data_IF_101624700265
#
_entry.id   IF_101624700265
#
_cell.length_a   1.000
_cell.length_b   1.000
_cell.length_c   1.000
_cell.angle_alpha   90.00
_cell.angle_beta   90.00
_cell.angle_gamma   90.00
#
_symmetry.space_group_name_H-M   'P 1'
#
loop_
_entity.id
_entity.type
_entity.pdbx_description
1 polymer ?
#
# COMPACT_ATOMS: atom_id res chain seq x y z
N UNK A 1 15.18 -10.16 -37.68
CA UNK A 1 13.75 -9.76 -36.86
C UNK A 1 13.68 -10.21 -35.95
N UNK A 2 13.71 -9.61 -34.59
CA UNK A 2 14.02 -10.11 -33.24
C UNK A 2 12.23 -9.80 -33.28
N UNK A 3 11.26 -10.85 -33.11
CA UNK A 3 9.84 -10.23 -32.66
C UNK A 3 9.62 -10.07 -31.21
N UNK A 4 10.23 -8.98 -30.92
CA UNK A 4 10.19 -8.01 -29.61
C UNK A 4 8.36 -8.61 -29.34
N UNK A 5 8.26 -9.93 -28.73
CA UNK A 5 6.58 -9.80 -28.31
C UNK A 5 6.44 -9.26 -26.93
N UNK A 6 5.73 -8.40 -27.36
CA UNK A 6 5.82 -8.05 -25.55
C UNK A 6 5.07 -9.06 -25.25
N UNK A 7 5.15 -8.71 -23.59
CA UNK A 7 4.45 -9.82 -22.62
C UNK A 7 3.65 -9.74 -22.70
N UNK A 8 2.34 -11.18 -22.73
CA UNK A 8 1.38 -11.21 -22.59
C UNK A 8 0.45 -11.45 -21.03
N UNK A 9 -0.25 -10.86 -20.49
CA UNK A 9 -1.03 -11.54 -19.68
C UNK A 9 -0.22 -11.03 -18.14
N UNK A 10 0.02 -9.64 -18.27
CA UNK A 10 0.79 -8.97 -17.23
C UNK A 10 0.12 -8.73 -15.83
N UNK A 11 0.26 -9.10 -15.00
CA UNK A 11 -0.44 -9.13 -14.04
C UNK A 11 0.18 -9.44 -12.71
N UNK A 12 -0.74 -9.63 -11.67
CA UNK A 12 -0.34 -10.42 -10.38
C UNK A 12 -0.12 -11.70 -10.49
N UNK A 13 1.07 -12.21 -10.29
CA UNK A 13 1.41 -13.70 -9.70
C UNK A 13 1.68 -14.40 -8.72
N UNK A 14 1.61 -13.00 -7.40
CA UNK A 14 1.51 -13.97 -6.01
C UNK A 14 1.43 -12.20 -5.47
N UNK A 15 0.39 -12.66 -4.24
CA UNK A 15 0.42 -11.59 -3.37
C UNK A 15 0.85 -12.19 -1.75
N UNK A 16 1.08 -11.34 -0.74
CA UNK A 16 1.76 -12.11 0.59
C UNK A 16 1.14 -10.31 1.20
N UNK A 17 0.38 -10.70 2.59
CA UNK A 17 -0.18 -9.32 3.33
C UNK A 17 0.50 -10.25 4.89
N UNK A 18 1.22 -9.39 5.32
CA UNK A 18 1.21 -8.76 6.69
C UNK A 18 0.93 -7.75 7.63
N UNK A 19 0.12 -8.22 8.51
CA UNK A 19 -0.35 -7.54 9.70
C UNK A 19 -0.02 -7.37 11.24
N UNK A 20 0.04 -6.44 12.35
CA UNK A 20 0.71 -7.16 13.25
C UNK A 20 -0.76 -8.16 14.53
N UNK A 21 0.05 -9.10 14.95
CA UNK A 21 -0.98 -9.66 16.07
C UNK A 21 -1.57 -9.18 16.86
N UNK A 22 -1.06 -8.01 17.50
CA UNK A 22 -2.00 -7.26 18.64
C UNK A 22 -3.15 -6.51 18.00
N UNK A 23 -4.46 -6.62 18.81
CA UNK A 23 -4.99 -5.49 18.16
C UNK A 23 -6.41 -4.77 19.04
N UNK A 24 -6.77 -3.27 18.89
CA UNK A 24 -7.62 -3.18 19.97
C UNK A 24 -9.32 -3.93 19.56
N UNK A 25 -9.98 -4.68 20.47
CA UNK A 25 -11.42 -4.60 20.27
C UNK A 25 -12.49 -3.47 20.13
N UNK A 26 -12.86 -3.29 18.93
CA UNK A 26 -13.86 -2.45 18.98
C UNK A 26 -15.15 -2.21 20.03
N UNK A 27 -15.63 -3.14 20.42
CA UNK A 27 -16.44 -3.09 21.74
C UNK A 27 -15.60 -2.44 23.12
N UNK A 28 -14.84 -3.42 22.97
CA UNK A 28 -13.65 -2.27 23.68
C UNK A 28 -13.58 -0.68 24.04
N UNK A 29 -12.90 -0.79 22.60
CA UNK A 29 -12.88 0.76 22.13
C UNK A 29 -14.56 1.41 22.77
N UNK A 30 -15.47 1.13 22.00
CA UNK A 30 -16.40 1.70 22.61
C UNK A 30 -16.89 1.96 23.90
N UNK A 31 -16.78 0.99 24.81
CA UNK A 31 -16.57 1.23 26.49
C UNK A 31 -15.67 1.87 26.92
N UNK A 32 -14.15 1.91 27.02
CA UNK A 32 -13.24 2.33 26.75
C UNK A 32 -13.39 4.60 26.70
N UNK A 33 -14.29 4.90 24.92
CA UNK A 33 -14.10 5.96 24.61
C UNK A 33 -15.26 6.73 25.74
N UNK A 34 -16.49 5.98 26.14
CA UNK A 34 -17.63 6.30 26.68
C UNK A 34 -18.71 6.27 25.79
N UNK A 35 -18.95 6.20 24.53
CA UNK A 35 -19.85 6.31 23.33
C UNK A 35 -20.68 5.10 23.27
N UNK A 36 -21.87 5.08 22.85
CA UNK A 36 -23.09 4.08 22.57
C UNK A 36 -22.40 2.99 22.06
N UNK A 37 -23.19 1.93 23.03
CA UNK A 37 -22.68 0.46 22.15
C UNK A 37 -23.32 0.33 20.43
N UNK A 38 -22.35 -0.69 19.89
CA UNK A 38 -22.54 -0.26 18.34
C UNK A 38 -21.93 0.65 17.71
N UNK A 39 -21.81 1.83 18.20
CA UNK A 39 -20.81 2.99 17.54
C UNK A 39 -20.10 2.70 16.54
N UNK A 40 -19.09 2.08 16.57
CA UNK A 40 -17.63 1.40 16.24
C UNK A 40 -18.30 -0.08 15.51
N UNK A 41 -18.87 -0.99 16.21
CA UNK A 41 -18.86 -2.47 15.52
C UNK A 41 -20.37 -2.22 14.41
N UNK A 42 -20.97 -1.13 14.61
CA UNK A 42 -22.41 -1.48 13.89
C UNK A 42 -21.99 -0.16 13.00
N UNK A 43 -21.83 0.81 13.62
CA UNK A 43 -21.56 2.67 12.92
C UNK A 43 -20.54 2.30 11.91
N UNK A 44 -19.25 2.01 12.49
CA UNK A 44 -18.75 1.90 11.05
C UNK A 44 -18.60 0.50 10.73
N UNK A 45 -19.04 -0.58 11.01
CA UNK A 45 -19.00 -2.24 10.77
C UNK A 45 -17.38 -2.46 11.43
N UNK A 46 -16.48 -1.81 12.04
CA UNK A 46 -15.53 -2.65 12.38
C UNK A 46 -15.42 -3.32 13.73
N UNK A 47 -14.75 -4.67 13.78
CA UNK A 47 -14.45 -5.18 15.04
C UNK A 47 -13.07 -5.75 15.83
N UNK A 48 -12.14 -5.60 14.80
CA UNK A 48 -11.02 -5.25 15.35
C UNK A 48 -9.99 -4.19 14.78
N UNK A 49 -8.89 -3.53 15.21
CA UNK A 49 -8.37 -2.37 14.80
C UNK A 49 -6.87 -2.70 14.95
N UNK A 50 -6.23 -3.45 13.93
CA UNK A 50 -4.54 -3.72 13.88
C UNK A 50 -3.75 -2.35 14.71
N UNK A 51 -2.78 -2.57 15.46
CA UNK A 51 -1.85 -1.70 16.08
C UNK A 51 -0.42 -2.31 16.05
N UNK A 52 0.15 -1.54 15.43
CA UNK A 52 2.20 -1.80 15.67
C UNK A 52 2.38 -2.08 16.96
N UNK A 53 3.24 -3.21 17.55
CA UNK A 53 3.82 -2.66 18.64
C UNK A 53 4.96 -2.53 18.39
N UNK A 54 5.91 -1.79 19.84
CA UNK A 54 6.88 -1.11 19.72
C UNK A 54 8.30 -1.61 18.93
N UNK A 55 7.98 -2.38 18.12
CA UNK A 55 9.00 -3.07 17.36
C UNK A 55 8.73 -3.01 15.64
N UNK A 56 7.75 -2.75 15.26
CA UNK A 56 6.85 -2.72 14.48
C UNK A 56 6.58 -1.37 13.32
N UNK A 57 7.41 -0.74 12.72
CA UNK A 57 7.05 0.22 12.23
C UNK A 57 6.69 0.31 10.63
N UNK A 58 6.12 0.88 9.90
CA UNK A 58 5.77 0.50 8.13
C UNK A 58 7.09 -0.14 7.38
N UNK A 59 8.45 0.17 7.83
CA UNK A 59 9.50 -0.34 7.28
C UNK A 59 9.72 -2.07 7.78
N UNK A 60 9.13 -2.52 8.91
CA UNK A 60 9.28 -3.65 9.86
C UNK A 60 7.66 -4.57 8.50
N UNK A 61 6.58 -3.80 8.52
CA UNK A 61 5.73 -4.26 7.88
C UNK A 61 5.88 -4.58 6.88
N UNK A 62 6.75 -3.69 5.88
CA UNK A 62 7.27 -4.12 4.60
C UNK A 62 8.02 -4.95 4.06
N UNK A 63 9.11 -4.80 4.86
CA UNK A 63 10.15 -6.06 5.02
C UNK A 63 9.37 -7.69 5.18
N UNK A 64 8.70 -7.22 6.55
CA UNK A 64 7.94 -8.74 6.73
C UNK A 64 7.27 -9.26 5.56
N UNK A 65 6.47 -8.30 5.00
CA UNK A 65 5.22 -8.65 3.68
C UNK A 65 6.42 -9.36 2.43
N UNK A 66 7.50 -8.62 2.21
CA UNK A 66 8.89 -9.03 1.08
C UNK A 66 9.27 -9.75 1.30
N UNK A 67 9.81 -10.32 2.92
CA UNK A 67 10.38 -11.41 2.99
C UNK A 67 9.75 -12.55 3.01
N UNK A 68 8.69 -12.83 3.60
CA UNK A 68 7.52 -13.71 3.09
C UNK A 68 7.19 -13.62 2.08
N UNK A 69 7.03 -13.22 1.10
CA UNK A 69 6.31 -13.70 -0.64
C UNK A 69 7.67 -14.20 -1.03
N UNK A 70 9.09 -13.30 -1.09
CA UNK A 70 10.29 -14.14 -1.95
C UNK A 70 10.31 -15.54 -0.87
N UNK A 71 10.22 -15.89 0.20
CA UNK A 71 10.14 -17.52 0.78
C UNK A 71 9.40 -18.27 0.56
N UNK A 72 7.82 -17.39 0.40
CA UNK A 72 6.84 -18.87 0.07
C UNK A 72 6.34 -19.18 -1.23
N UNK A 73 7.13 -18.08 -2.07
CA UNK A 73 6.52 -18.06 -3.65
C UNK A 73 8.18 -18.85 -4.33
N UNK A 74 9.21 -19.11 -3.04
CA UNK A 74 10.60 -19.17 -3.61
C UNK A 74 11.49 -18.15 -5.09
N UNK A 75 10.93 -17.09 -4.62
CA UNK A 75 11.45 -16.16 -5.52
C UNK A 75 13.06 -15.89 -4.97
N UNK A 76 13.85 -16.02 -5.97
CA UNK A 76 15.34 -15.12 -5.83
C UNK A 76 15.44 -13.65 -6.02
N UNK A 77 16.15 -13.26 -4.44
CA UNK A 77 16.09 -11.63 -4.85
C UNK A 77 16.91 -11.04 -6.54
N UNK A 78 17.07 -12.04 -7.12
CA UNK A 78 18.27 -11.81 -8.70
C UNK A 78 17.58 -11.80 -9.35
N UNK A 79 16.02 -12.22 -9.31
CA UNK A 79 14.97 -12.29 -10.19
C UNK A 79 14.22 -10.99 -10.34
N UNK A 80 14.63 -10.12 -9.74
CA UNK A 80 13.44 -8.76 -9.51
C UNK A 80 14.81 -8.13 -9.94
N UNK A 81 13.77 -7.00 -11.05
CA UNK A 81 14.44 -5.83 -11.36
C UNK A 81 13.64 -4.97 -10.85
N UNK A 82 12.61 -5.22 -10.68
CA UNK A 82 12.08 -3.21 -9.81
C UNK A 82 11.49 -3.58 -8.73
N UNK A 83 11.55 -2.70 -7.40
CA UNK A 83 10.68 -2.41 -6.51
C UNK A 83 10.30 -1.09 -6.29
N UNK A 84 8.97 -1.19 -6.14
CA UNK A 84 7.86 0.20 -5.80
C UNK A 84 7.29 0.08 -4.57
N UNK A 85 7.31 1.16 -3.60
CA UNK A 85 6.56 0.79 -1.98
C UNK A 85 5.79 2.46 -2.57
N UNK A 86 4.43 1.58 -2.28
CA UNK A 86 3.51 2.62 -2.06
C UNK A 86 2.89 3.01 -0.56
N UNK A 87 3.13 3.80 -0.18
CA UNK A 87 2.59 4.56 1.46
C UNK A 87 2.54 6.01 1.78
N UNK A 88 2.12 6.06 2.94
CA UNK A 88 1.57 7.52 3.25
C UNK A 88 2.34 7.92 4.45
N UNK A 89 2.86 6.69 5.46
CA UNK A 89 3.84 6.55 6.13
C UNK A 89 5.31 6.84 6.10
N UNK A 90 5.45 8.27 6.04
CA UNK A 90 6.59 8.98 5.87
C UNK A 90 7.81 8.51 6.95
N UNK A 91 8.18 7.64 7.39
CA UNK A 91 9.59 7.86 8.49
C UNK A 91 10.75 8.65 8.04
N UNK A 92 10.86 9.06 6.80
CA UNK A 92 11.72 9.98 6.38
C UNK A 92 11.42 11.18 5.82
N UNK A 93 12.04 11.94 4.74
CA UNK A 93 11.55 13.30 3.92
C UNK A 93 12.57 12.72 2.85
N UNK A 94 13.36 11.79 2.72
CA UNK A 94 13.87 11.98 1.58
C UNK A 94 14.34 10.46 0.92
N UNK A 95 14.85 9.59 2.31
CA UNK A 95 15.29 8.09 2.46
C UNK A 95 13.96 7.75 2.27
N UNK A 96 13.69 7.11 0.81
CA UNK A 96 12.40 6.09 0.73
C UNK A 96 12.31 4.85 1.08
N UNK A 97 11.40 4.14 1.93
CA UNK A 97 11.39 3.16 2.50
C UNK A 97 11.58 2.10 1.24
N UNK A 98 11.04 2.11 -0.24
CA UNK A 98 12.32 0.88 -1.12
C UNK A 98 13.38 0.57 -1.02
N UNK A 99 14.17 2.14 -0.20
CA UNK A 99 15.77 1.97 -0.32
C UNK A 99 16.19 1.19 0.77
N UNK A 100 15.49 0.79 1.73
CA UNK A 100 15.33 0.21 2.97
C UNK A 100 15.26 -1.34 2.83
N UNK A 101 14.31 -1.46 2.24
CA UNK A 101 13.69 -2.85 1.40
C UNK A 101 14.66 -3.60 0.71
N UNK A 102 15.89 -2.94 -0.22
CA UNK A 102 16.82 -3.19 -0.77
C UNK A 102 18.08 -4.16 0.00
N UNK A 103 18.09 -3.64 1.35
CA UNK A 103 18.70 -5.11 2.56
C UNK A 103 18.19 -6.34 1.72
N UNK A 104 17.06 -6.52 2.00
CA UNK A 104 16.87 -8.51 1.19
C UNK A 104 16.89 -9.02 -0.28
N UNK A 105 18.07 -8.28 -0.82
CA UNK A 105 18.08 -8.14 -2.35
C UNK A 105 19.75 -8.48 -2.34
N UNK A 106 20.70 -8.61 -1.14
CA UNK A 106 22.07 -8.86 -0.79
C UNK A 106 23.18 -8.23 -1.97
N UNK A 107 23.32 -8.57 -2.91
CA UNK A 107 23.80 -8.12 -4.02
C UNK A 107 23.21 -7.85 -5.45
N UNK A 108 22.11 -7.61 -5.36
CA UNK A 108 21.21 -6.94 -6.39
C UNK A 108 20.96 -5.90 -6.02
N UNK A 109 22.07 -4.76 -6.58
CA UNK A 109 21.55 -3.64 -6.33
C UNK A 109 20.81 -2.86 -7.55
N UNK A 110 20.61 -3.44 -8.97
CA UNK A 110 20.48 -3.29 -10.07
C UNK A 110 19.04 -3.14 -10.03
N UNK A 111 17.81 -2.77 -9.65
CA UNK A 111 16.18 -3.36 -9.17
C UNK A 111 15.84 -1.57 -9.46
N UNK A 112 15.22 -1.23 -10.09
CA UNK A 112 14.72 0.27 -10.37
C UNK A 112 13.34 0.76 -9.54
N UNK A 113 12.81 1.99 -9.23
CA UNK A 113 11.40 1.89 -8.58
C UNK A 113 11.78 2.59 -7.69
N UNK A 114 11.33 3.49 -6.51
CA UNK A 114 11.19 4.57 -5.20
C UNK A 114 10.20 4.14 -4.93
N UNK A 115 9.96 5.26 -3.74
CA UNK A 115 8.51 5.26 -2.90
C UNK A 115 7.42 6.04 -3.77
N UNK A 116 6.33 5.77 -4.04
CA UNK A 116 5.23 6.65 -4.48
C UNK A 116 4.56 7.26 -3.17
N UNK A 117 3.52 8.52 -3.33
CA UNK A 117 2.96 8.55 -2.43
C UNK A 117 1.79 9.54 -2.68
N UNK A 118 0.45 9.58 -2.64
CA UNK A 118 -0.73 9.94 -3.13
C UNK A 118 -1.73 9.56 -1.89
N UNK A 119 -1.86 9.89 -0.29
CA UNK A 119 -2.44 9.43 0.38
C UNK A 119 -2.93 7.55 0.26
N UNK A 120 -3.79 7.26 0.23
CA UNK A 120 -4.08 5.58 0.12
C UNK A 120 -3.94 4.90 -1.17
N UNK A 121 -3.63 5.93 -2.80
CA UNK A 121 -3.61 5.83 -3.81
C UNK A 121 -2.36 5.06 -4.08
N UNK A 122 -1.15 5.35 -3.64
CA UNK A 122 0.13 5.49 -3.57
C UNK A 122 0.41 4.00 -4.24
N UNK A 123 -0.12 2.64 -3.54
CA UNK A 123 -0.32 1.28 -3.75
C UNK A 123 -0.69 1.33 -4.89
N UNK A 124 -1.67 1.54 -5.35
CA UNK A 124 -2.48 1.72 -6.86
C UNK A 124 -1.48 2.35 -7.85
N UNK A 125 -0.66 3.38 -7.58
CA UNK A 125 0.44 3.93 -8.52
C UNK A 125 1.32 3.42 -8.61
N UNK A 126 1.78 2.69 -7.64
CA UNK A 126 2.68 1.78 -7.90
C UNK A 126 3.12 0.10 -8.51
N UNK A 127 1.76 0.08 -8.38
CA UNK A 127 1.08 -1.16 -9.56
C UNK A 127 1.37 -0.69 -10.37
N UNK A 128 0.49 0.32 -10.76
CA UNK A 128 0.38 0.44 -12.67
C UNK A 128 1.80 0.97 -12.88
N UNK A 129 2.55 1.85 -11.95
CA UNK A 129 3.78 1.89 -12.87
C UNK A 129 4.55 0.53 -12.58
N UNK A 130 4.50 -0.84 -12.15
CA UNK A 130 5.35 -1.73 -12.59
C UNK A 130 4.94 -2.56 -13.38
N UNK A 131 3.47 -2.70 -13.83
CA UNK A 131 3.02 -3.17 -15.03
C UNK A 131 3.54 -2.56 -16.19
N UNK A 132 3.04 -1.06 -16.01
CA UNK A 132 3.64 -0.02 -17.30
C UNK A 132 4.92 -0.81 -17.95
N UNK A 133 6.11 -0.96 -16.44
CA UNK A 133 7.59 -0.97 -16.57
C UNK A 133 7.73 -2.45 -17.33
N UNK A 134 6.94 -3.85 -16.75
CA UNK A 134 6.82 -4.83 -17.77
C UNK A 134 6.41 -4.78 -19.30
N UNK A 135 5.58 -3.66 -19.48
CA UNK A 135 4.86 -3.98 -20.78
C UNK A 135 5.69 -3.28 -21.33
N UNK A 136 6.93 -2.11 -21.07
CA UNK A 136 7.76 -1.15 -21.55
C UNK A 136 8.83 -2.18 -22.60
N UNK A 137 9.91 -1.10 -23.00
CA UNK A 137 10.82 -1.48 -23.63
C UNK A 137 12.25 -1.57 -23.05
N UNK A 138 11.47 -1.07 -21.56
CA UNK A 138 12.94 -0.97 -20.64
C UNK A 138 12.78 -2.38 -19.70
N UNK A 139 12.09 -3.26 -19.92
CA UNK A 139 11.52 -4.62 -18.82
C UNK A 139 12.76 -5.35 -19.34
N UNK A 140 13.65 -5.79 -18.79
CA UNK A 140 14.59 -6.85 -18.44
C UNK A 140 14.69 -8.31 -18.44
N UNK A 141 13.51 -8.73 -18.50
CA UNK A 141 12.91 -10.10 -18.13
C UNK A 141 12.87 -10.09 -16.67
N UNK A 142 12.93 -9.55 -15.70
CA UNK A 142 13.16 -9.91 -14.62
C UNK A 142 10.96 -9.29 -13.53
N UNK A 143 11.30 -9.98 -12.84
CA UNK A 143 9.98 -9.52 -11.76
C UNK A 143 10.24 -8.54 -11.66
N UNK A 144 8.65 -7.71 -11.12
CA UNK A 144 8.65 -6.60 -10.40
C UNK A 144 7.87 -6.64 -8.94
N UNK A 145 8.40 -6.02 -7.77
CA UNK A 145 7.44 -6.19 -6.96
C UNK A 145 7.19 -4.70 -6.24
N UNK A 146 5.67 -4.95 -6.22
CA UNK A 146 5.37 -3.66 -5.31
C UNK A 146 4.73 -4.07 -4.16
N UNK A 147 5.19 -2.63 -3.01
CA UNK A 147 4.86 -3.41 -1.51
C UNK A 147 3.33 -2.17 -1.71
N UNK A 148 2.23 -1.99 -0.66
CA UNK A 148 1.53 -1.00 -0.60
C UNK A 148 1.58 -1.37 0.97
N UNK A 149 2.27 -0.54 2.23
CA UNK A 149 2.36 -0.41 3.62
C UNK A 149 2.18 1.15 4.13
N UNK A 150 1.26 0.56 5.01
CA UNK A 150 0.95 1.91 5.95
C UNK A 150 0.59 1.44 7.68
N UNK A 151 0.43 2.51 7.85
CA UNK A 151 0.12 2.98 9.37
C UNK A 151 -0.88 3.88 9.94
N UNK A 152 -1.94 3.56 9.62
CA UNK A 152 -3.35 5.04 9.56
C UNK A 152 -3.05 4.89 11.40
N UNK A 153 -2.64 6.28 11.52
CA UNK A 153 -2.89 6.62 13.52
C UNK A 153 -3.68 8.05 13.33
N UNK A 154 -4.73 8.29 14.53
CA UNK A 154 -5.37 9.56 14.15
C UNK A 154 -4.95 10.12 15.85
N UNK A 155 -5.34 11.33 15.83
CA UNK A 155 -5.38 11.95 17.07
C UNK A 155 -6.79 11.43 18.17
N UNK A 156 -6.56 11.79 19.38
CA UNK A 156 -8.08 11.44 19.68
C UNK A 156 -8.92 12.24 19.47
N UNK A 157 -10.15 11.59 19.32
CA UNK A 157 -11.17 12.05 18.58
C UNK A 157 -12.21 10.92 17.75
N UNK A 158 -13.23 11.61 16.53
CA UNK A 158 -13.84 10.61 16.22
C UNK A 158 -13.40 9.62 15.13
N UNK A 159 -11.99 9.81 14.68
CA UNK A 159 -10.99 9.43 13.54
C UNK A 159 -10.34 8.14 14.50
N UNK A 160 -10.41 7.84 15.32
CA UNK A 160 -9.39 7.01 16.08
C UNK A 160 -9.88 5.71 16.06
N UNK A 161 -10.71 5.26 15.58
CA UNK A 161 -11.45 4.23 15.87
C UNK A 161 -11.48 3.51 13.84
N UNK A 162 -10.53 4.19 13.22
CA UNK A 162 -11.17 3.99 11.72
C UNK A 162 -9.46 3.69 11.23
N UNK A 163 -8.29 3.79 12.61
CA UNK A 163 -7.00 3.10 12.11
C UNK A 163 -6.92 2.17 11.60
N UNK A 164 -5.41 1.47 11.61
CA UNK A 164 -5.31 0.14 11.27
C UNK A 164 -3.64 0.44 10.87
N UNK A 165 -2.94 -1.08 10.42
CA UNK A 165 -1.69 -0.86 9.76
C UNK A 165 -1.74 -2.30 9.28
N UNK A 166 -0.77 -2.29 8.29
CA UNK A 166 -0.99 -4.43 7.15
C UNK A 166 0.43 -3.04 6.05
N UNK A 167 0.76 -4.44 5.52
CA UNK A 167 1.82 -4.23 4.60
C UNK A 167 0.83 -5.52 3.50
N UNK A 168 1.24 -4.92 1.98
CA UNK A 168 0.87 -6.29 0.93
C UNK A 168 1.93 -6.29 0.07
N UNK A 169 2.38 -7.23 -0.38
CA UNK A 169 3.35 -7.46 -1.54
C UNK A 169 2.83 -8.14 -2.71
N UNK A 170 2.91 -7.29 -3.39
CA UNK A 170 2.38 -8.28 -4.85
C UNK A 170 3.88 -8.47 -5.57
N UNK A 171 4.04 -9.85 -6.58
CA UNK A 171 4.90 -9.90 -7.52
C UNK A 171 3.86 -9.82 -8.87
N UNK A 172 4.96 -8.91 -9.25
CA UNK A 172 4.28 -8.55 -11.09
C UNK A 172 4.94 -9.49 -12.33
N UNK A 173 4.48 -9.67 -13.17
CA UNK A 173 4.96 -10.36 -14.47
C UNK A 173 3.94 -10.92 -15.36
N UNK A 174 4.66 -11.47 -16.36
CA UNK A 174 4.27 -12.18 -17.41
C UNK A 174 2.48 -13.51 -16.85
N UNK A 175 2.28 -13.70 -17.65
CA UNK A 175 1.04 -14.96 -17.42
C UNK A 175 0.63 -15.02 -16.21
N UNK A 176 0.19 -14.40 -15.73
CA UNK A 176 -0.45 -13.93 -14.70
C UNK A 176 -1.97 -14.80 -14.24
N UNK A 177 -2.06 -15.75 -13.24
CA UNK A 177 -3.73 -15.65 -12.97
C UNK A 177 -4.38 -14.18 -12.61
N UNK A 178 -3.88 -13.65 -12.19
CA UNK A 178 -4.45 -11.99 -12.15
C UNK A 178 -4.02 -11.22 -13.21
N UNK A 179 -4.78 -10.82 -14.12
CA UNK A 179 -4.28 -9.98 -15.94
C UNK A 179 -4.94 -9.41 -15.30
N UNK A 180 -3.75 -7.95 -15.35
CA UNK A 180 -4.44 -6.12 -15.24
C UNK A 180 -4.64 -5.57 -16.66
N UNK A 181 -6.34 -5.63 -16.55
CA UNK A 181 -6.69 -4.93 -18.10
C UNK A 181 -6.92 -3.64 -17.54
N UNK A 182 -5.82 -2.88 -18.05
CA UNK A 182 -5.41 -1.41 -18.16
C UNK A 182 -5.99 -0.70 -19.14
N UNK A 183 -6.69 -1.34 -20.05
CA UNK A 183 -7.50 -0.56 -21.30
C UNK A 183 -8.91 -0.07 -20.90
N UNK A 184 -9.25 -0.98 -19.88
CA UNK A 184 -10.63 -0.77 -18.82
C UNK A 184 -10.61 0.31 -17.85
N UNK A 185 -9.63 1.24 -17.59
CA UNK A 185 -8.87 1.67 -16.65
C UNK A 185 -9.61 3.14 -16.66
N UNK A 186 -10.25 3.63 -15.84
CA UNK A 186 -10.61 5.13 -15.19
C UNK A 186 -9.86 5.30 -14.41
N UNK A 187 -9.38 7.45 -14.42
CA UNK A 187 -8.84 7.92 -12.93
C UNK A 187 -9.20 8.91 -13.50
N UNK A 188 -9.84 9.08 -12.00
CA UNK A 188 -10.13 10.67 -11.52
C UNK A 188 -9.12 11.26 -10.65
N UNK A 189 -8.57 12.35 -11.00
CA UNK A 189 -7.82 13.24 -10.26
C UNK A 189 -7.88 14.99 -9.64
N UNK A 190 -8.35 15.27 -8.43
CA UNK A 190 -8.88 16.45 -8.12
C UNK A 190 -7.98 17.33 -7.14
N UNK A 191 -7.98 18.31 -7.25
CA UNK A 191 -7.28 19.01 -5.77
C UNK A 191 -8.38 19.82 -4.94
N UNK A 192 -8.23 18.97 -3.81
CA UNK A 192 -9.17 19.28 -2.47
C UNK A 192 -8.23 18.82 -1.44
N UNK A 193 -8.48 19.49 0.06
CA UNK A 193 -7.80 19.25 0.90
C UNK A 193 -9.03 18.31 2.04
N UNK A 194 -9.54 17.29 1.80
CA UNK A 194 -10.19 16.52 2.38
C UNK A 194 -9.42 15.66 3.48
N UNK A 195 -8.11 15.29 3.07
CA UNK A 195 -7.92 14.40 4.29
C UNK A 195 -6.18 14.92 3.86
N UNK A 196 -5.26 15.21 4.45
CA UNK A 196 -3.51 15.43 4.48
C UNK A 196 -3.14 15.65 5.53
N UNK A 197 -1.43 15.89 5.21
CA UNK A 197 -0.87 15.49 6.77
C UNK A 197 -0.01 16.75 6.30
N UNK A 198 -0.40 18.14 6.97
CA UNK A 198 0.41 19.45 6.56
C UNK A 198 1.66 19.72 8.08
N UNK A 199 1.17 18.94 8.86
CA UNK A 199 1.66 18.95 9.79
C UNK A 199 3.22 18.35 10.32
N UNK A 200 4.60 18.26 9.77
CA UNK A 200 5.52 17.27 9.37
C UNK A 200 5.92 16.75 10.59
N UNK A 201 5.95 17.41 12.23
CA UNK A 201 6.10 16.90 13.58
C UNK A 201 5.24 15.84 14.18
N UNK A 202 3.91 15.76 13.43
CA UNK A 202 2.71 14.77 14.22
C UNK A 202 2.18 14.25 13.08
N UNK A 203 1.97 12.68 13.32
CA UNK A 203 1.71 11.78 12.36
C UNK A 203 0.76 11.86 11.84
N UNK A 204 -0.53 12.67 12.62
CA UNK A 204 -1.82 12.41 12.57
C UNK A 204 -2.46 13.50 11.48
N UNK A 205 -3.62 12.92 10.86
CA UNK A 205 -3.85 14.36 9.71
C UNK A 205 -4.75 15.15 9.49
N UNK A 206 -5.17 15.94 9.25
CA UNK A 206 -5.86 16.97 9.05
C UNK A 206 -7.05 16.59 8.28
N UNK A 207 -8.37 16.63 8.73
CA UNK A 207 -9.42 16.09 8.18
C UNK A 207 -10.77 16.54 8.19
N UNK A 208 -11.38 17.05 6.99
CA UNK A 208 -12.78 16.97 6.94
C UNK A 208 -13.65 16.01 6.80
N UNK A 209 -14.23 15.52 7.42
CA UNK A 209 -14.85 13.95 7.30
C UNK A 209 -15.81 14.36 6.43
N UNK A 210 -16.61 15.18 6.54
CA UNK A 210 -17.67 15.58 5.90
C UNK A 210 -17.64 16.05 3.87
N UNK A 211 -16.39 16.71 3.22
CA UNK A 211 -15.57 16.39 2.42
C UNK A 211 -15.14 15.30 1.78
N UNK A 212 -14.62 14.68 2.80
CA UNK A 212 -13.53 13.25 2.41
C UNK A 212 -15.04 12.55 1.61
N UNK A 213 -15.95 12.38 2.64
CA UNK A 213 -16.76 11.17 1.72
C UNK A 213 -18.12 11.78 1.09
N UNK A 214 -17.80 13.74 0.64
CA UNK A 214 -18.29 13.96 -0.57
C UNK A 214 -17.69 13.46 -1.61
N UNK A 215 -16.17 13.96 -1.69
CA UNK A 215 -14.82 13.89 -2.21
C UNK A 215 -15.02 12.01 -2.96
N UNK A 216 -15.32 11.36 -2.14
CA UNK A 216 -14.73 10.02 -2.60
C UNK A 216 -15.62 9.31 -3.16
N UNK A 217 -16.73 9.67 -2.92
CA UNK A 217 -18.59 9.55 -3.61
C UNK A 217 -18.29 10.11 -5.36
N UNK A 218 -17.62 11.23 -5.26
CA UNK A 218 -18.01 11.99 -6.28
C UNK A 218 -16.74 11.48 -7.68
N UNK A 219 -15.28 10.92 -6.29
CA UNK A 219 -14.23 10.05 -7.12
C UNK A 219 -14.80 8.64 -7.76
N UNK A 220 -15.27 8.18 -7.01
CA UNK A 220 -16.11 6.94 -7.23
C UNK A 220 -17.45 6.99 -9.02
N UNK A 221 -18.16 8.07 -8.40
CA UNK A 221 -19.01 8.42 -9.95
C UNK A 221 -18.50 8.67 -11.08
N UNK A 222 -17.08 9.37 -10.61
CA UNK A 222 -16.44 9.62 -12.28
C UNK A 222 -15.94 8.75 -12.43
N UNK A 223 -15.02 7.63 -12.23
CA UNK A 223 -14.62 7.05 -12.22
C UNK A 223 -15.61 5.35 -12.76
N UNK A 224 -16.42 5.33 -12.54
CA UNK A 224 -17.77 4.43 -12.88
C UNK A 224 -17.85 4.59 -14.17
#
# INVERSE_FOLDING_TARGET
>A
MVSSNRPSDVGILAMEVHFPLDYVDQSEMETFDGVDSGKYTLGLGQLGMAVPGDREDVNALALTAVSRLLSKFQVSPDQVGRLEVGTETLVDKSKSTKTVLMQLFGDNADVDGATVINACYGGTAALLNAVAWVESSFWDGRYAIVVATDIAVYAKGPARPSGGCAAVAMLIGPDAPMVLDCRTKATHATNVWDFYKPNVSSEYPTVDGKLSNSCYLHALDECY
#
